data_IF_553324863862
#
_entry.id   IF_553324863862
#
_cell.length_a   1.000
_cell.length_b   1.000
_cell.length_c   1.000
_cell.angle_alpha   90.00
_cell.angle_beta   90.00
_cell.angle_gamma   90.00
#
_symmetry.space_group_name_H-M   'P 1'
#
loop_
_entity.id
_entity.type
_entity.pdbx_description
1 polymer ?
#
# COMPACT_ATOMS: atom_id res chain seq x y z
N UNK A 1 11.85 -6.93 21.40
CA UNK A 1 12.24 -7.80 20.99
C UNK A 1 10.49 -8.37 20.55
N UNK A 2 11.11 -9.53 19.46
CA UNK A 2 9.95 -10.16 18.95
C UNK A 2 9.37 -11.44 19.62
N UNK A 3 10.14 -12.06 20.50
CA UNK A 3 10.21 -12.83 21.08
C UNK A 3 8.53 -12.74 22.33
N UNK A 4 8.71 -11.72 22.57
CA UNK A 4 7.40 -11.52 23.83
C UNK A 4 6.01 -11.39 22.87
N UNK A 5 6.35 -11.84 21.09
CA UNK A 5 4.79 -12.04 20.56
C UNK A 5 5.03 -13.76 20.06
N UNK A 6 5.76 -14.02 20.88
CA UNK A 6 6.23 -15.56 20.05
C UNK A 6 7.23 -16.02 18.73
N UNK A 7 7.62 -14.54 18.71
CA UNK A 7 8.64 -15.33 17.72
C UNK A 7 9.99 -14.85 17.82
N UNK A 8 10.84 -15.87 17.29
CA UNK A 8 12.46 -16.00 17.53
C UNK A 8 13.85 -15.43 16.85
N UNK A 9 13.00 -14.92 15.84
CA UNK A 9 13.90 -14.01 15.19
C UNK A 9 14.71 -12.76 15.04
N UNK A 10 15.53 -12.90 15.28
CA UNK A 10 16.37 -11.64 15.58
C UNK A 10 16.61 -10.56 14.00
N UNK A 11 15.36 -11.04 13.00
CA UNK A 11 15.56 -10.20 11.80
C UNK A 11 15.02 -8.54 12.22
N UNK A 12 15.95 -8.00 12.10
CA UNK A 12 15.94 -6.32 11.98
C UNK A 12 16.72 -6.09 10.32
N UNK A 13 15.74 -4.95 10.19
CA UNK A 13 17.04 -3.89 8.75
C UNK A 13 17.37 -2.78 9.60
N UNK A 14 18.52 -3.37 8.87
CA UNK A 14 19.69 -2.43 8.74
C UNK A 14 19.82 -1.13 8.52
N UNK A 15 19.18 0.53 8.84
CA UNK A 15 18.97 1.54 8.32
C UNK A 15 19.20 1.54 6.77
N UNK A 16 20.39 1.30 6.90
CA UNK A 16 21.11 1.30 5.53
C UNK A 16 20.20 0.40 4.27
N UNK A 17 19.43 -0.29 4.60
CA UNK A 17 18.66 -1.85 3.80
C UNK A 17 17.09 -1.26 4.02
N UNK A 18 16.60 0.09 4.67
CA UNK A 18 15.34 0.34 4.81
C UNK A 18 15.42 1.82 3.36
N UNK A 19 15.07 1.07 2.09
CA UNK A 19 14.98 1.96 0.97
C UNK A 19 13.58 3.22 0.69
N UNK A 20 13.08 2.38 1.62
CA UNK A 20 12.05 3.24 1.79
C UNK A 20 12.07 4.42 2.43
N UNK A 21 12.83 4.39 3.41
CA UNK A 21 12.99 6.02 4.52
C UNK A 21 14.27 6.67 3.75
N UNK A 22 15.04 5.80 3.39
CA UNK A 22 16.21 6.40 2.95
C UNK A 22 16.19 7.23 1.43
N UNK A 23 17.01 8.79 2.30
CA UNK A 23 17.38 9.66 0.87
C UNK A 23 17.66 8.98 -0.37
N UNK A 24 17.01 9.52 -1.15
CA UNK A 24 17.94 9.13 -2.52
C UNK A 24 19.08 9.93 -2.82
N UNK A 25 19.70 8.96 -3.13
CA UNK A 25 21.23 9.10 -2.91
C UNK A 25 22.11 9.51 -4.14
N UNK A 26 22.71 10.67 -4.44
CA UNK A 26 23.35 11.24 -5.89
C UNK A 26 23.66 9.97 -6.25
N UNK A 27 24.41 8.68 -5.94
CA UNK A 27 25.26 7.84 -6.48
C UNK A 27 25.04 6.85 -6.95
N UNK A 28 23.36 6.87 -7.74
CA UNK A 28 22.83 5.75 -8.64
C UNK A 28 21.64 5.03 -7.86
N UNK A 29 21.06 5.69 -6.58
CA UNK A 29 19.79 5.76 -5.92
C UNK A 29 19.41 4.38 -5.29
N UNK A 30 18.48 3.83 -5.23
CA UNK A 30 17.94 2.87 -4.15
C UNK A 30 18.22 1.75 -4.88
N UNK A 31 18.18 1.52 -6.10
CA UNK A 31 18.25 0.32 -6.67
C UNK A 31 20.12 -0.15 -7.15
N UNK A 32 21.04 0.57 -6.66
CA UNK A 32 22.43 0.50 -6.84
C UNK A 32 22.25 0.19 -5.22
N UNK A 33 21.83 0.82 -4.25
CA UNK A 33 22.04 -0.20 -2.75
C UNK A 33 21.20 -1.48 -2.38
N UNK A 34 20.00 -1.89 -3.65
CA UNK A 34 19.89 -2.80 -3.56
C UNK A 34 20.82 -4.10 -4.37
N UNK A 35 21.56 -3.84 -5.37
CA UNK A 35 22.28 -4.43 -5.91
C UNK A 35 23.67 -4.83 -4.78
N UNK A 36 23.80 -3.74 -4.14
CA UNK A 36 24.99 -3.97 -2.89
C UNK A 36 24.43 -4.57 -2.32
N UNK A 37 23.14 -4.69 -1.92
CA UNK A 37 22.62 -6.10 -0.61
C UNK A 37 22.68 -7.08 -1.58
N UNK A 38 22.09 -7.28 -2.47
CA UNK A 38 22.69 -8.85 -3.11
C UNK A 38 23.65 -9.44 -3.39
N UNK A 39 24.87 -8.94 -3.31
CA UNK A 39 26.68 -9.51 -2.84
C UNK A 39 26.66 -9.01 -1.72
N UNK A 40 25.88 -9.09 -0.80
CA UNK A 40 26.75 -8.80 0.40
C UNK A 40 26.02 -9.88 1.19
N UNK A 41 26.58 -9.93 2.75
CA UNK A 41 26.25 -10.72 3.94
C UNK A 41 24.52 -10.47 4.51
N UNK A 42 24.40 -9.21 4.46
CA UNK A 42 22.76 -8.90 4.82
C UNK A 42 21.91 -9.33 4.89
N UNK A 43 20.65 -9.69 5.58
CA UNK A 43 19.69 -10.91 5.67
C UNK A 43 18.70 -10.08 5.09
N UNK A 44 17.78 -8.93 5.50
CA UNK A 44 16.79 -8.16 5.18
C UNK A 44 17.15 -6.72 4.50
N UNK A 45 16.26 -7.02 3.73
CA UNK A 45 16.18 -5.35 3.14
C UNK A 45 14.75 -5.21 2.79
N UNK A 46 14.02 -4.08 3.08
CA UNK A 46 13.11 -3.27 2.63
C UNK A 46 13.34 -2.21 1.33
N UNK A 47 12.07 -2.28 0.61
CA UNK A 47 12.13 -1.53 -0.33
C UNK A 47 10.49 -1.27 -0.64
N UNK A 48 10.75 -0.32 -1.95
CA UNK A 48 8.83 -0.24 -2.92
C UNK A 48 8.72 -1.16 -3.89
N UNK A 49 7.35 -1.29 -3.90
CA UNK A 49 7.49 -2.27 -5.75
C UNK A 49 8.10 -1.31 -6.76
N UNK A 50 8.45 -0.34 -6.80
CA UNK A 50 8.93 0.38 -7.39
C UNK A 50 10.61 -0.01 -7.48
N UNK A 51 10.90 0.15 -6.57
CA UNK A 51 12.20 -0.16 -6.24
C UNK A 51 12.61 -1.37 -7.00
N UNK A 52 12.09 -2.51 -6.46
CA UNK A 52 12.12 -3.56 -6.60
C UNK A 52 11.90 -4.03 -7.94
N UNK A 53 11.26 -2.98 -8.88
CA UNK A 53 10.58 -3.63 -10.49
C UNK A 53 12.01 -3.37 -11.33
N UNK A 54 12.34 -2.23 -10.56
CA UNK A 54 13.85 -1.12 -11.38
C UNK A 54 15.13 -2.16 -11.01
N UNK A 55 15.46 -2.90 -9.94
CA UNK A 55 16.38 -3.36 -9.45
C UNK A 55 16.14 -5.20 -10.68
N UNK A 56 14.83 -5.38 -10.52
CA UNK A 56 14.90 -6.72 -11.45
C UNK A 56 15.08 -6.44 -12.72
N UNK A 57 14.89 -5.04 -13.30
CA UNK A 57 15.27 -4.67 -15.03
C UNK A 57 16.65 -4.50 -15.00
N UNK A 58 17.43 -3.80 -14.00
CA UNK A 58 18.54 -4.17 -13.78
C UNK A 58 19.75 -5.24 -13.60
N UNK A 59 19.32 -5.94 -12.83
CA UNK A 59 20.08 -7.01 -12.42
C UNK A 59 19.79 -8.38 -13.02
N UNK A 60 18.02 -8.84 -13.24
CA UNK A 60 18.01 -10.04 -14.11
C UNK A 60 17.39 -10.62 -12.51
N UNK A 61 16.23 -10.86 -12.61
CA UNK A 61 15.88 -12.33 -12.17
C UNK A 61 16.32 -13.87 -11.12
N UNK A 62 17.67 -13.67 -11.81
CA UNK A 62 18.62 -14.84 -11.08
C UNK A 62 19.62 -14.40 -10.77
N UNK A 63 19.86 -13.04 -10.07
CA UNK A 63 20.37 -12.44 -8.97
C UNK A 63 19.48 -12.38 -7.17
N UNK A 64 17.81 -12.80 -7.60
CA UNK A 64 17.40 -12.70 -6.46
C UNK A 64 17.18 -14.72 -6.32
N UNK A 65 17.94 -15.53 -6.94
CA UNK A 65 18.15 -16.66 -6.94
C UNK A 65 18.63 -17.24 -5.30
N UNK A 66 17.63 -18.35 -4.99
CA UNK A 66 17.94 -18.83 -3.50
C UNK A 66 17.72 -17.82 -2.27
N UNK A 67 16.78 -16.85 -2.66
CA UNK A 67 16.17 -15.69 -1.60
C UNK A 67 14.73 -15.96 -1.51
N UNK A 68 13.91 -15.37 -0.45
CA UNK A 68 12.21 -14.64 -0.10
C UNK A 68 12.28 -13.37 -0.42
N UNK A 69 11.17 -13.27 -1.27
CA UNK A 69 10.42 -12.02 -2.01
C UNK A 69 9.18 -12.15 -0.99
N UNK A 70 9.20 -11.03 -0.02
CA UNK A 70 7.67 -11.13 0.51
C UNK A 70 7.28 -9.90 0.02
N UNK A 71 5.88 -10.20 -0.51
CA UNK A 71 5.32 -8.53 -1.54
C UNK A 71 4.16 -8.43 -0.83
N UNK A 72 4.18 -7.07 -0.40
CA UNK A 72 2.71 -6.85 0.58
C UNK A 72 1.90 -5.66 -0.66
N UNK A 73 1.22 -5.77 -0.10
CA UNK A 73 -0.64 -5.41 -0.99
C UNK A 73 -0.47 -6.15 -2.30
N UNK A 74 -0.37 -7.23 -2.52
CA UNK A 74 0.08 -8.17 -3.57
C UNK A 74 -1.57 -8.05 -4.60
N UNK A 75 -2.36 -7.62 -4.78
CA UNK A 75 -3.68 -6.83 -5.58
C UNK A 75 -3.30 -6.00 -6.38
N UNK A 76 -1.84 -5.44 -6.26
CA UNK A 76 -1.22 -4.64 -6.91
C UNK A 76 -0.48 -4.65 -8.22
N UNK A 77 -0.17 -6.57 -8.08
CA UNK A 77 0.04 -6.87 -8.86
C UNK A 77 -1.06 -7.43 -10.29
N UNK A 78 -0.71 -8.11 -11.34
CA UNK A 78 -1.89 -8.02 -12.11
C UNK A 78 -1.40 -8.91 -13.40
N UNK A 79 -2.18 -9.96 -13.82
CA UNK A 79 -1.66 -10.85 -14.66
C UNK A 79 -1.56 -10.09 -15.96
N UNK A 80 -2.24 -8.32 -15.82
CA UNK A 80 -2.07 -8.05 -17.03
C UNK A 80 -0.47 -7.60 -17.97
N UNK A 81 -0.13 -7.91 -19.20
CA UNK A 81 1.19 -8.08 -19.57
C UNK A 81 1.97 -6.51 -19.15
N UNK A 82 0.96 -5.33 -19.45
CA UNK A 82 1.12 -4.34 -19.07
C UNK A 82 1.82 -3.80 -17.85
N UNK A 83 1.53 -4.67 -16.88
CA UNK A 83 2.00 -4.63 -15.35
C UNK A 83 3.13 -5.17 -15.28
N UNK A 84 4.37 -4.74 -15.53
CA UNK A 84 5.87 -4.85 -14.91
C UNK A 84 6.21 -6.08 -13.61
N UNK A 85 5.13 -5.42 -12.59
CA UNK A 85 6.12 -6.18 -11.62
C UNK A 85 5.21 -7.75 -11.63
N UNK A 86 4.08 -7.55 -12.53
CA UNK A 86 3.06 -8.95 -12.41
C UNK A 86 4.38 -9.95 -13.59
N UNK A 87 4.68 -9.38 -14.39
CA UNK A 87 5.60 -9.42 -15.45
C UNK A 87 7.23 -10.92 -14.67
N UNK A 88 7.34 -9.27 -14.23
CA UNK A 88 8.79 -10.21 -13.33
C UNK A 88 8.39 -10.99 -12.51
N UNK A 89 7.32 -10.95 -11.57
CA UNK A 89 6.90 -12.48 -10.82
C UNK A 89 6.34 -13.89 -11.51
N UNK A 90 5.90 -13.48 -13.18
CA UNK A 90 6.02 -14.69 -13.75
C UNK A 90 7.23 -15.10 -14.24
N UNK A 91 8.39 -14.30 -14.52
CA UNK A 91 9.43 -14.87 -14.99
C UNK A 91 10.39 -15.39 -13.25
N UNK A 92 9.66 -15.35 -12.30
CA UNK A 92 10.39 -16.31 -11.22
C UNK A 92 9.66 -17.37 -10.72
N UNK A 93 8.61 -17.14 -11.42
CA UNK A 93 7.66 -18.28 -11.44
C UNK A 93 7.85 -20.01 -12.44
N UNK A 94 8.51 -18.61 -13.45
CA UNK A 94 8.66 -20.23 -14.34
C UNK A 94 10.00 -20.20 -14.13
N UNK A 95 11.20 -19.67 -13.22
CA UNK A 95 13.00 -19.86 -12.95
C UNK A 95 12.47 -20.79 -12.11
N UNK A 96 11.56 -20.80 -10.77
CA UNK A 96 11.37 -21.62 -9.66
C UNK A 96 12.57 -21.32 -8.54
N UNK A 97 13.38 -20.41 -8.94
CA UNK A 97 14.59 -20.78 -7.74
C UNK A 97 14.40 -19.85 -6.76
N UNK A 98 13.38 -18.48 -6.66
CA UNK A 98 12.92 -17.55 -5.52
C UNK A 98 11.64 -18.10 -4.91
N UNK A 99 11.64 -18.01 -3.21
CA UNK A 99 10.23 -18.37 -2.69
C UNK A 99 9.55 -17.04 -2.35
N UNK A 100 8.72 -16.91 -2.22
CA UNK A 100 7.68 -15.83 -2.93
C UNK A 100 6.46 -15.89 -1.90
N UNK A 101 6.11 -14.73 -1.21
CA UNK A 101 5.26 -15.20 -0.20
C UNK A 101 4.43 -13.64 -0.36
N UNK A 102 2.94 -13.73 -0.85
CA UNK A 102 2.39 -12.49 -1.23
C UNK A 102 1.27 -12.75 0.03
N UNK A 103 1.27 -11.50 0.06
CA UNK A 103 0.39 -10.90 1.45
C UNK A 103 -0.56 -9.68 0.65
N UNK A 104 -1.68 -10.09 0.83
CA UNK A 104 -3.07 -8.92 0.36
C UNK A 104 -3.78 -8.93 1.86
N UNK A 105 -4.42 -7.74 2.08
CA UNK A 105 -5.70 -7.69 2.48
C UNK A 105 -7.19 -7.73 2.10
N UNK A 106 -6.94 -8.10 0.59
CA UNK A 106 -7.94 -8.44 -0.60
C UNK A 106 -7.36 -8.83 -1.66
N UNK A 107 -7.63 -9.94 -1.98
CA UNK A 107 -7.16 -10.65 -3.58
C UNK A 107 -8.05 -10.07 -4.61
N UNK A 108 -8.95 -9.64 -4.07
CA UNK A 108 -9.79 -9.16 -5.49
C UNK A 108 -9.37 -7.24 -5.54
N UNK A 109 -9.28 -7.07 -6.97
CA UNK A 109 -9.37 -5.64 -7.48
C UNK A 109 -10.06 -5.08 -7.44
N UNK A 110 -11.49 -5.59 -8.07
CA UNK A 110 -12.71 -4.62 -7.89
C UNK A 110 -12.37 -4.22 -9.71
N UNK A 111 -11.41 -4.75 -10.27
CA UNK A 111 -11.47 -4.89 -12.01
C UNK A 111 -11.86 -6.12 -12.55
N UNK A 112 -11.65 -6.53 -13.91
CA UNK A 112 -12.13 -7.69 -14.34
C UNK A 112 -10.56 -8.50 -14.59
N UNK A 113 -9.50 -7.70 -14.28
CA UNK A 113 -8.42 -8.33 -14.11
C UNK A 113 -8.28 -9.50 -12.83
N UNK A 114 -7.39 -10.64 -13.82
CA UNK A 114 -6.57 -11.33 -12.45
C UNK A 114 -5.65 -11.17 -11.52
N UNK A 115 -5.24 -11.41 -10.50
CA UNK A 115 -3.96 -11.08 -9.59
C UNK A 115 -2.71 -12.08 -10.26
N UNK A 116 -3.07 -13.13 -10.49
CA UNK A 116 -2.19 -14.37 -10.95
C UNK A 116 -2.90 -15.00 -12.15
N UNK A 117 -2.10 -15.70 -13.39
CA UNK A 117 -2.74 -16.03 -14.36
C UNK A 117 -3.06 -17.84 -13.26
N UNK A 118 -3.99 -18.23 -13.54
CA UNK A 118 -4.48 -19.47 -12.71
C UNK A 118 -3.74 -20.70 -12.77
N UNK A 119 -2.51 -20.74 -13.47
CA UNK A 119 -1.45 -21.90 -13.80
C UNK A 119 -0.25 -20.93 -12.88
N UNK A 120 -0.37 -20.16 -12.23
CA UNK A 120 0.90 -19.56 -11.50
C UNK A 120 0.04 -19.60 -9.84
N UNK A 121 -1.21 -18.90 -9.96
CA UNK A 121 -1.76 -19.02 -8.64
C UNK A 121 -2.08 -20.61 -7.86
N UNK A 122 -1.70 -21.59 -8.97
CA UNK A 122 -1.89 -22.94 -8.63
C UNK A 122 -0.48 -23.57 -8.03
N UNK A 123 0.32 -22.88 -7.88
CA UNK A 123 1.98 -23.08 -7.44
C UNK A 123 1.87 -22.80 -5.89
N UNK A 124 1.35 -21.73 -5.78
CA UNK A 124 1.03 -21.47 -3.86
C UNK A 124 -0.29 -22.47 -3.31
N UNK A 125 0.52 -22.48 -2.31
CA UNK A 125 -0.36 -22.66 -0.62
C UNK A 125 -1.08 -21.47 -0.08
N UNK A 126 -2.47 -21.49 0.23
CA UNK A 126 -3.00 -20.15 0.31
C UNK A 126 -3.56 -20.53 1.70
N UNK A 127 -3.23 -19.22 2.62
CA UNK A 127 -3.44 -19.31 4.13
C UNK A 127 -4.25 -18.33 4.13
N UNK A 128 -6.10 -18.20 4.60
CA UNK A 128 -6.55 -16.76 4.71
C UNK A 128 -7.61 -17.03 6.07
N UNK A 129 -7.34 -15.59 6.25
CA UNK A 129 -8.02 -15.28 7.48
C UNK A 129 -8.87 -14.17 7.31
N UNK A 130 -9.95 -14.52 7.03
CA UNK A 130 -11.11 -13.74 6.72
C UNK A 130 -11.37 -12.29 7.73
N UNK A 131 -11.60 -11.60 6.88
CA UNK A 131 -12.66 -10.08 7.88
C UNK A 131 -13.77 -10.65 9.20
N UNK A 132 -14.42 -11.81 8.52
CA UNK A 132 -15.36 -11.92 9.63
C UNK A 132 -14.55 -12.91 10.80
N UNK A 133 -13.54 -13.85 10.62
CA UNK A 133 -12.59 -14.06 11.60
C UNK A 133 -12.03 -13.17 12.63
N UNK A 134 -11.66 -12.01 11.89
CA UNK A 134 -10.98 -10.93 12.08
C UNK A 134 -11.38 -9.85 13.37
N UNK A 135 -13.10 -9.72 12.48
CA UNK A 135 -14.22 -9.05 13.72
C UNK A 135 -14.44 -9.96 14.62
N UNK A 136 -14.86 -11.11 14.60
CA UNK A 136 -15.34 -11.59 15.83
C UNK A 136 -14.02 -12.27 16.77
N UNK A 137 -12.50 -12.62 16.32
CA UNK A 137 -11.57 -12.61 17.17
C UNK A 137 -10.70 -11.44 17.70
N UNK A 138 -11.15 -10.46 17.29
CA UNK A 138 -9.99 -9.66 17.49
C UNK A 138 -10.40 -8.89 19.08
N UNK A 139 -9.52 -8.85 20.17
CA UNK A 139 -10.19 -8.04 21.48
C UNK A 139 -9.75 -6.89 21.69
N UNK A 140 -9.18 -6.06 20.60
CA UNK A 140 -8.82 -4.62 20.08
C UNK A 140 -9.44 -3.93 19.24
N UNK A 141 -9.99 -4.73 18.50
CA UNK A 141 -11.21 -3.80 17.77
C UNK A 141 -12.52 -3.05 18.28
N UNK A 142 -12.32 -1.65 18.39
CA UNK A 142 -13.59 -0.87 18.52
C UNK A 142 -14.78 -1.12 17.80
N UNK A 143 -15.52 -1.24 18.24
CA UNK A 143 -17.19 -1.26 17.51
C UNK A 143 -17.26 -0.58 16.20
N UNK A 144 -17.28 -1.63 15.04
CA UNK A 144 -17.14 -0.86 13.83
C UNK A 144 -19.18 -0.66 13.29
N UNK A 145 -19.48 0.23 12.96
CA UNK A 145 -20.74 0.46 12.31
C UNK A 145 -20.39 0.67 10.63
N UNK A 146 -21.19 0.50 10.14
CA UNK A 146 -21.13 0.58 8.24
C UNK A 146 -22.33 1.32 8.04
N UNK A 147 -22.56 2.17 7.71
CA UNK A 147 -23.56 3.19 7.54
C UNK A 147 -22.92 3.05 5.79
N UNK A 148 -24.14 3.05 5.04
CA UNK A 148 -24.30 3.36 3.14
C UNK A 148 -25.33 4.89 3.47
N UNK A 149 -24.86 5.48 2.63
CA UNK A 149 -25.23 6.30 2.13
C UNK A 149 -25.74 6.57 0.69
N UNK A 150 -26.77 7.11 0.30
CA UNK A 150 -26.84 7.18 -1.35
C UNK A 150 -27.05 8.59 -1.81
N UNK A 151 -26.52 9.09 -2.64
CA UNK A 151 -26.50 10.70 -2.97
C UNK A 151 -27.04 10.81 -4.34
N UNK A 152 -27.32 12.16 -5.12
CA UNK A 152 -27.77 12.38 -6.22
C UNK A 152 -26.88 13.64 -6.70
N UNK A 153 -25.75 13.52 -7.42
CA UNK A 153 -25.39 14.51 -7.46
C UNK A 153 -23.38 14.39 -7.13
N UNK A 154 -22.94 15.89 -6.81
CA UNK A 154 -21.66 15.91 -6.59
C UNK A 154 -21.91 15.39 -4.97
N UNK A 155 -20.90 14.30 -4.46
CA UNK A 155 -20.45 13.42 -3.69
C UNK A 155 -20.38 14.79 -2.42
N UNK A 156 -19.41 15.53 -2.84
CA UNK A 156 -18.78 16.81 -1.72
C UNK A 156 -20.49 17.52 -1.33
N UNK A 157 -21.36 17.72 -1.42
CA UNK A 157 -22.35 18.18 -1.03
C UNK A 157 -23.06 17.41 0.17
N UNK A 158 -23.20 16.22 -0.46
CA UNK A 158 -24.22 14.98 0.33
C UNK A 158 -23.62 14.69 1.36
N UNK A 159 -21.85 14.66 1.52
CA UNK A 159 -20.81 13.85 2.34
C UNK A 159 -21.12 14.84 3.89
N UNK A 160 -21.18 16.64 3.49
CA UNK A 160 -21.21 17.41 4.32
C UNK A 160 -22.68 17.02 5.48
N UNK A 161 -23.66 16.14 5.14
CA UNK A 161 -24.94 16.45 5.69
C UNK A 161 -24.46 15.15 6.57
N UNK A 162 -23.28 14.33 6.16
CA UNK A 162 -23.08 13.03 7.89
C UNK A 162 -21.93 13.16 8.72
N UNK A 163 -21.48 14.38 8.04
CA UNK A 163 -20.08 14.81 9.10
C UNK A 163 -20.38 15.25 10.31
N UNK A 164 -19.94 14.64 11.31
CA UNK A 164 -19.87 15.13 12.14
C UNK A 164 -18.40 16.34 12.73
N UNK A 165 -18.37 17.31 12.75
CA UNK A 165 -17.30 18.13 12.82
C UNK A 165 -16.37 17.71 14.21
N UNK A 166 -17.14 17.60 15.18
CA UNK A 166 -16.63 17.11 16.69
C UNK A 166 -16.12 15.68 16.84
N UNK A 167 -16.25 14.99 15.80
CA UNK A 167 -15.73 13.34 15.92
C UNK A 167 -14.25 13.60 15.02
N UNK A 168 -13.46 12.64 15.04
CA UNK A 168 -12.30 12.57 14.35
C UNK A 168 -12.74 11.75 13.13
N UNK A 169 -12.68 12.32 11.77
CA UNK A 169 -13.03 11.96 10.42
C UNK A 169 -11.94 11.71 9.95
N UNK A 170 -11.76 10.72 9.39
CA UNK A 170 -10.51 10.62 7.78
C UNK A 170 -11.94 10.18 6.47
N UNK A 171 -11.85 11.54 5.16
CA UNK A 171 -12.19 11.75 4.15
C UNK A 171 -11.84 11.24 3.31
N UNK A 172 -11.83 10.00 2.46
CA UNK A 172 -11.11 9.59 1.24
C UNK A 172 -11.87 10.89 0.21
N UNK A 173 -11.51 11.42 -0.72
CA UNK A 173 -11.84 11.85 -2.05
C UNK A 173 -11.24 11.08 -3.00
N UNK A 174 -12.14 10.26 -3.81
CA UNK A 174 -11.89 9.96 -4.96
C UNK A 174 -10.73 10.46 -6.05
N UNK A 175 -10.27 9.42 -6.75
CA UNK A 175 -9.22 10.00 -7.59
C UNK A 175 -9.88 11.15 -8.97
N UNK A 176 -9.07 11.73 -9.83
CA UNK A 176 -9.38 12.79 -10.75
C UNK A 176 -9.87 11.73 -11.60
N UNK A 177 -9.87 10.96 -11.96
CA UNK A 177 -10.53 10.07 -13.41
C UNK A 177 -11.51 9.33 -12.71
N UNK A 178 -11.78 9.12 -11.20
CA UNK A 178 -12.82 9.04 -10.98
C UNK A 178 -14.17 9.22 -11.30
N UNK A 179 -15.27 8.67 -11.31
CA UNK A 179 -16.27 9.27 -12.17
C UNK A 179 -17.25 9.75 -10.82
N UNK A 180 -16.59 9.86 -9.80
CA UNK A 180 -17.49 10.79 -8.38
C UNK A 180 -16.86 11.75 -8.55
N UNK A 181 -15.69 12.49 -8.90
CA UNK A 181 -14.71 12.82 -9.07
C UNK A 181 -14.82 14.46 -9.75
N UNK A 182 -15.51 15.74 -9.02
CA UNK A 182 -15.68 16.80 -10.07
C UNK A 182 -14.58 17.07 -10.56
N UNK A 183 -13.25 16.34 -10.55
CA UNK A 183 -12.36 16.55 -11.40
C UNK A 183 -11.35 17.72 -11.02
N UNK A 184 -11.39 18.43 -9.97
CA UNK A 184 -11.30 19.85 -9.38
C UNK A 184 -11.11 19.28 -7.81
N UNK A 185 -9.22 18.70 -7.47
CA UNK A 185 -9.58 18.49 -6.27
C UNK A 185 -9.46 19.31 -4.73
N UNK A 186 -8.58 20.60 -5.48
CA UNK A 186 -8.53 21.48 -4.71
C UNK A 186 -9.61 22.22 -4.37
N UNK A 187 -10.68 21.95 -5.03
CA UNK A 187 -12.35 23.02 -5.20
C UNK A 187 -12.72 22.43 -3.91
N UNK A 188 -12.37 20.81 -4.41
CA UNK A 188 -13.30 19.66 -3.52
C UNK A 188 -12.91 19.64 -1.80
N UNK A 189 -11.64 19.88 -1.82
CA UNK A 189 -10.89 20.18 -0.16
C UNK A 189 -11.31 21.66 0.29
N UNK A 190 -11.65 22.43 -0.92
CA UNK A 190 -11.40 23.87 -0.21
C UNK A 190 -12.84 24.15 0.14
N UNK A 191 -13.79 23.63 -0.51
CA UNK A 191 -15.49 23.31 -0.20
C UNK A 191 -16.19 22.37 1.32
N UNK A 192 -14.94 21.48 1.22
CA UNK A 192 -15.02 20.73 2.39
C UNK A 192 -14.63 21.43 3.90
N UNK A 193 -13.60 22.45 3.78
CA UNK A 193 -13.03 22.78 4.79
C UNK A 193 -13.96 23.72 5.16
N UNK A 194 -14.21 24.80 4.10
CA UNK A 194 -14.84 26.24 4.05
C UNK A 194 -16.54 25.17 4.74
N UNK A 195 -17.31 24.45 4.55
CA UNK A 195 -18.68 23.69 5.09
C UNK A 195 -17.85 23.34 6.37
N UNK A 196 -17.01 22.83 7.20
CA UNK A 196 -16.56 22.41 8.72
C UNK A 196 -16.51 23.11 9.45
N UNK A 197 -15.71 24.76 8.58
CA UNK A 197 -15.97 25.59 9.62
C UNK A 197 -15.12 26.84 9.25
N UNK A 198 -14.83 27.48 10.27
CA UNK A 198 -13.93 29.13 9.56
C UNK A 198 -12.33 28.89 9.51
N UNK A 199 -12.04 29.15 8.46
CA UNK A 199 -10.17 29.04 8.15
C UNK A 199 -10.02 29.85 8.93
N UNK A 200 -8.74 29.71 9.68
CA UNK A 200 -7.83 30.36 10.35
C UNK A 200 -7.01 30.42 9.77
N UNK A 201 -6.24 30.05 8.63
CA UNK A 201 -4.97 30.66 8.11
C UNK A 201 -3.76 29.50 8.04
N UNK A 202 -2.72 29.56 8.00
CA UNK A 202 -1.55 28.64 8.06
C UNK A 202 -0.87 28.78 9.29
N UNK A 203 -0.98 27.28 9.72
CA UNK A 203 -0.14 26.65 10.85
C UNK A 203 1.49 27.01 10.68
N UNK A 204 2.00 28.10 11.42
CA UNK A 204 3.41 28.04 10.93
C UNK A 204 4.49 27.35 11.23
N UNK A 205 3.93 26.48 12.53
CA UNK A 205 5.12 25.13 12.80
C UNK A 205 4.92 23.67 11.74
N UNK A 206 3.79 23.61 11.31
CA UNK A 206 3.65 23.15 10.15
C UNK A 206 3.22 23.21 9.13
N UNK A 207 2.95 24.41 8.39
CA UNK A 207 2.95 24.29 7.21
C UNK A 207 1.47 23.93 7.02
N UNK A 208 0.53 23.56 7.78
CA UNK A 208 -1.17 22.75 7.55
C UNK A 208 -2.13 23.94 7.74
N UNK A 209 -3.43 23.98 6.94
CA UNK A 209 -4.15 24.64 7.32
C UNK A 209 -4.87 24.75 8.21
N UNK A 210 -5.26 25.88 9.10
CA UNK A 210 -6.30 25.68 10.46
C UNK A 210 -7.55 25.62 10.25
N UNK A 211 -8.54 25.05 10.75
CA UNK A 211 -10.43 25.12 10.53
C UNK A 211 -10.53 25.58 12.26
N UNK A 212 -10.90 25.68 12.34
CA UNK A 212 -11.69 26.67 13.60
C UNK A 212 -12.91 25.39 13.26
N UNK A 213 -12.49 24.48 14.30
CA UNK A 213 -14.33 24.03 14.64
C UNK A 213 -15.75 24.68 15.04
N UNK A 214 -16.29 24.53 14.52
CA UNK A 214 -17.62 25.28 14.95
C UNK A 214 -17.40 24.74 16.67
#
# INVERSE_FOLDING_TARGET
PLSKYGFWSDWHVEPKWNLCNAPGNDNGGKVKSLGAFLEGDDKVLVCTHSTFRFAVDAYGVEAFDDRLIAVDEFHHVSANPDNKLGLHLGQFFARGRTHIVAMTGSYFRGDAEAVLAPQDESKFDTVTYTYYEQLNGYEYLKQLDIGYYFYSGPYVDDILNVLDPAEKTIIHIPNVNSRESTKDKIREVEHIIEALGEWQGIDPATGFQRVKRP
#
